data_IF_898289122521
#
_entry.id   IF_898289122521
#
_cell.length_a   1.000
_cell.length_b   1.000
_cell.length_c   1.000
_cell.angle_alpha   90.00
_cell.angle_beta   90.00
_cell.angle_gamma   90.00
#
_symmetry.space_group_name_H-M   'P 1'
#
loop_
_entity.id
_entity.type
_entity.pdbx_description
1 polymer ?
#
# COMPACT_ATOMS: atom_id res chain seq x y z
N UNK A 1 3.76 -15.42 -20.82
CA UNK A 1 3.28 -15.97 -19.51
C UNK A 1 2.15 -15.41 -18.57
N UNK A 2 1.12 -16.21 -18.17
CA UNK A 2 0.27 -15.44 -17.74
C UNK A 2 0.45 -15.04 -16.20
N UNK A 3 0.29 -13.70 -15.85
CA UNK A 3 0.10 -13.32 -14.59
C UNK A 3 -0.90 -13.30 -13.94
N UNK A 4 -0.83 -14.37 -12.59
CA UNK A 4 -1.65 -14.76 -11.71
C UNK A 4 -2.17 -13.35 -10.81
N UNK A 5 -3.50 -13.14 -11.43
CA UNK A 5 -4.09 -12.13 -10.26
C UNK A 5 -4.74 -12.29 -9.48
N UNK A 6 -4.19 -11.50 -8.44
CA UNK A 6 -4.61 -11.49 -6.73
C UNK A 6 -5.79 -10.88 -6.47
N UNK A 7 -6.67 -11.94 -5.08
CA UNK A 7 -7.57 -11.52 -5.17
C UNK A 7 -7.58 -9.62 -4.54
N UNK A 8 -8.72 -8.88 -4.80
CA UNK A 8 -9.19 -8.05 -4.77
C UNK A 8 -9.50 -8.10 -3.40
N UNK A 9 -8.50 -6.50 -2.50
CA UNK A 9 -8.94 -6.51 -1.28
C UNK A 9 -10.62 -6.06 -0.75
N UNK A 10 -11.25 -6.05 0.15
CA UNK A 10 -12.41 -5.64 0.55
C UNK A 10 -11.81 -3.95 0.62
N UNK A 11 -13.75 -3.37 0.72
CA UNK A 11 -13.10 -2.01 1.27
C UNK A 11 -12.86 -1.36 2.53
N UNK A 12 -13.09 -2.48 3.51
CA UNK A 12 -12.15 -2.17 4.72
C UNK A 12 -11.26 -2.52 4.74
N UNK A 13 -10.49 -3.09 4.25
CA UNK A 13 -9.50 -3.60 4.22
C UNK A 13 -8.16 -2.62 3.44
N UNK A 14 -8.69 -2.37 2.36
CA UNK A 14 -7.89 -0.96 1.88
C UNK A 14 -8.08 0.02 2.08
N UNK A 15 -9.12 0.44 3.14
CA UNK A 15 -9.17 1.56 4.20
C UNK A 15 -8.31 1.79 4.91
N UNK A 16 -8.15 0.78 5.44
CA UNK A 16 -7.00 0.23 6.69
C UNK A 16 -5.89 0.34 6.04
N UNK A 17 -5.42 -0.59 4.94
CA UNK A 17 -3.79 -0.03 4.84
C UNK A 17 -4.20 1.36 3.88
N UNK A 18 -4.86 1.94 2.97
CA UNK A 18 -4.52 3.65 3.18
C UNK A 18 -4.06 4.13 4.04
N UNK A 19 -5.12 4.06 5.31
CA UNK A 19 -4.57 5.14 6.27
C UNK A 19 -3.82 4.68 7.02
N UNK A 20 -3.29 3.36 7.10
CA UNK A 20 -1.69 3.04 7.85
C UNK A 20 -0.29 3.62 6.88
N UNK A 21 -0.49 3.37 5.49
CA UNK A 21 0.27 4.17 4.83
C UNK A 21 0.53 5.56 4.29
N UNK A 22 -0.97 5.87 4.63
CA UNK A 22 -0.88 7.58 4.93
C UNK A 22 -1.40 8.19 6.03
N UNK A 23 -0.58 7.62 6.57
CA UNK A 23 -0.76 8.44 8.41
C UNK A 23 -0.60 9.99 8.42
N UNK A 24 -0.91 10.57 9.22
CA UNK A 24 -0.17 12.29 8.96
C UNK A 24 0.70 12.19 9.38
N UNK A 25 1.43 11.71 10.85
CA UNK A 25 2.43 11.49 10.91
C UNK A 25 3.93 10.81 11.01
N UNK A 26 3.31 9.72 10.56
CA UNK A 26 4.46 8.51 10.50
C UNK A 26 3.91 7.80 9.47
N UNK A 27 3.38 8.19 8.43
CA UNK A 27 2.62 7.87 6.82
C UNK A 27 4.02 8.50 5.66
N UNK A 28 3.72 8.32 4.50
CA UNK A 28 4.29 8.50 3.54
C UNK A 28 3.95 10.34 3.31
N UNK A 29 4.73 11.26 2.55
CA UNK A 29 4.38 12.02 2.58
C UNK A 29 3.93 12.21 0.90
N UNK A 30 3.38 13.33 0.52
CA UNK A 30 2.67 13.86 -0.59
C UNK A 30 3.92 13.05 -1.43
N UNK A 31 5.27 13.63 -1.99
CA UNK A 31 5.73 12.87 -2.64
C UNK A 31 6.32 11.95 -2.85
N UNK A 32 6.48 10.80 -1.87
CA UNK A 32 6.78 10.08 -1.75
C UNK A 32 5.30 8.82 -2.32
N UNK A 33 4.04 9.43 -1.73
CA UNK A 33 2.94 8.56 -2.40
C UNK A 33 2.68 8.74 -3.91
N UNK A 34 3.06 10.41 -4.74
CA UNK A 34 3.11 10.29 -5.86
C UNK A 34 4.09 9.40 -6.69
N UNK A 35 5.32 9.15 -6.41
CA UNK A 35 6.77 8.55 -7.15
C UNK A 35 6.44 6.93 -6.56
N UNK A 36 5.97 6.61 -5.68
CA UNK A 36 5.34 4.68 -5.60
C UNK A 36 3.85 4.44 -5.92
N UNK A 37 2.79 5.78 -6.12
CA UNK A 37 2.22 5.66 -7.28
C UNK A 37 2.55 5.24 -8.64
N UNK A 38 3.76 6.57 -9.07
CA UNK A 38 3.67 5.95 -10.64
C UNK A 38 4.69 4.66 -10.80
N UNK A 39 5.89 4.56 -9.32
CA UNK A 39 6.51 2.88 -9.89
C UNK A 39 5.84 1.91 -9.69
N UNK A 40 4.82 1.57 -9.24
CA UNK A 40 3.70 0.69 -9.08
C UNK A 40 2.46 0.63 -10.60
N UNK A 41 2.50 1.85 -10.83
CA UNK A 41 1.68 2.24 -12.14
C UNK A 41 0.42 2.05 -12.30
N UNK A 42 -0.18 2.73 -11.04
CA UNK A 42 -1.31 3.14 -9.87
C UNK A 42 -1.64 4.95 -10.72
N UNK A 43 -2.80 4.75 -11.10
CA UNK A 43 -3.21 6.31 -11.66
C UNK A 43 -3.79 6.89 -10.21
N UNK A 44 -3.09 7.77 -9.90
CA UNK A 44 -3.18 9.11 -8.89
C UNK A 44 -3.97 10.25 -9.43
N UNK A 45 -5.72 9.65 -9.09
CA UNK A 45 -6.82 10.21 -9.44
C UNK A 45 -7.37 11.11 -8.23
N UNK A 46 -6.75 11.28 -7.01
CA UNK A 46 -7.25 12.40 -6.31
C UNK A 46 -6.25 12.98 -5.30
N UNK A 47 -5.03 13.33 -6.66
CA UNK A 47 -4.05 14.11 -6.13
C UNK A 47 -3.99 15.17 -4.97
N UNK A 48 -5.22 15.34 -4.75
CA UNK A 48 -5.72 16.98 -4.05
C UNK A 48 -6.10 16.53 -2.66
N UNK A 49 -6.32 15.32 -2.19
CA UNK A 49 -7.15 14.85 -0.85
C UNK A 49 -6.19 14.64 -0.14
N UNK A 50 -6.50 14.47 1.54
CA UNK A 50 -5.83 14.08 2.40
C UNK A 50 -4.67 12.95 1.69
N UNK A 51 -3.85 12.33 2.74
CA UNK A 51 -2.86 11.08 2.16
C UNK A 51 -3.57 10.22 2.09
N UNK A 52 -4.63 9.79 3.03
CA UNK A 52 -4.97 8.23 3.06
C UNK A 52 -6.09 8.65 2.43
N UNK A 53 -7.15 8.99 1.82
CA UNK A 53 -7.91 9.06 0.96
C UNK A 53 -7.57 9.60 -0.56
N UNK A 54 -6.89 9.93 -0.99
CA UNK A 54 -5.94 10.11 -1.86
C UNK A 54 -5.59 8.65 -2.09
N UNK A 55 -4.50 7.55 -1.56
CA UNK A 55 -4.17 6.55 -1.47
C UNK A 55 -5.23 5.49 -1.45
N UNK A 56 -6.83 5.95 -0.94
CA UNK A 56 -7.73 4.31 -0.89
C UNK A 56 -8.26 5.01 -2.39
N UNK A 57 -8.20 5.88 -3.05
CA UNK A 57 -9.12 6.46 -4.55
C UNK A 57 -8.21 5.95 -5.13
N UNK A 58 -6.82 6.05 -5.47
CA UNK A 58 -6.04 5.62 -6.58
C UNK A 58 -6.20 3.76 -6.17
N UNK A 59 -6.37 3.52 -4.97
CA UNK A 59 -6.15 1.61 -4.89
C UNK A 59 -7.75 1.70 -5.50
N UNK A 60 -8.87 1.58 -5.27
CA UNK A 60 -9.88 1.75 -5.26
C UNK A 60 -10.50 1.55 -6.88
N UNK A 61 -9.79 2.71 -7.86
CA UNK A 61 -9.79 2.33 -8.58
C UNK A 61 -9.24 1.61 -9.49
N UNK A 62 -7.42 1.60 -9.13
CA UNK A 62 -7.03 0.59 -9.71
C UNK A 62 -8.07 -0.81 -10.24
N UNK A 63 -8.26 -1.26 -8.72
CA UNK A 63 -8.98 -2.91 -8.13
C UNK A 63 -10.33 -2.50 -9.36
N UNK A 64 -10.92 -1.77 -9.15
CA UNK A 64 -12.38 -1.67 -10.00
C UNK A 64 -11.78 -2.02 -11.42
N UNK A 65 -10.70 -1.33 -12.12
CA UNK A 65 -10.55 -1.20 -13.53
C UNK A 65 -10.10 -2.77 -13.54
N UNK A 66 -9.44 -2.89 -12.60
CA UNK A 66 -7.92 -4.60 -13.10
C UNK A 66 -8.77 -5.64 -12.71
N UNK A 67 -9.69 -5.52 -11.61
CA UNK A 67 -10.18 -6.85 -10.87
C UNK A 67 -9.42 -7.50 -10.41
N UNK A 68 -7.98 -6.59 -9.46
CA UNK A 68 -7.22 -7.47 -9.06
C UNK A 68 -6.23 -6.68 -8.15
N UNK A 69 -5.62 -7.52 -7.26
CA UNK A 69 -4.76 -6.22 -5.95
C UNK A 69 -3.49 -6.11 -6.31
N UNK A 70 -2.49 -6.81 -7.96
CA UNK A 70 -1.58 -7.15 -7.87
C UNK A 70 -0.63 -5.62 -7.82
N UNK A 71 -0.56 -5.14 -8.47
CA UNK A 71 -0.37 -3.48 -8.12
C UNK A 71 -0.34 -2.90 -6.70
N UNK A 72 -1.56 -2.94 -6.36
CA UNK A 72 -1.62 -2.53 -4.99
C UNK A 72 -0.18 -3.51 -3.79
N UNK A 73 -0.05 -4.69 -4.08
CA UNK A 73 0.85 -5.28 -3.04
C UNK A 73 2.08 -5.16 -3.20
N UNK A 74 2.43 -4.82 -4.79
CA UNK A 74 3.46 -4.61 -5.15
C UNK A 74 3.72 -2.54 -4.30
N UNK A 75 2.57 -2.39 -4.62
CA UNK A 75 2.81 -0.64 -3.64
C UNK A 75 3.71 -1.03 -2.27
N UNK A 76 2.69 -1.56 -1.54
CA UNK A 76 2.90 -1.98 -0.48
C UNK A 76 4.59 -2.29 0.40
N UNK A 77 4.54 -3.53 -1.52
CA UNK A 77 6.26 -3.53 -0.71
C UNK A 77 7.33 -2.80 -0.87
N UNK A 78 6.72 -1.59 -1.91
CA UNK A 78 8.04 -0.44 -2.34
C UNK A 78 7.58 0.19 -1.06
N UNK A 79 6.48 0.74 -0.29
CA UNK A 79 6.15 1.68 0.76
C UNK A 79 7.34 0.92 2.00
N UNK A 80 7.67 -0.69 2.18
CA UNK A 80 7.11 -1.18 3.13
C UNK A 80 9.01 -1.78 2.90
N UNK A 81 9.99 -1.13 2.30
CA UNK A 81 10.99 -1.49 1.76
C UNK A 81 12.00 -1.59 2.90
N UNK A 82 13.05 -2.56 3.57
CA UNK A 82 13.16 -2.34 5.01
C UNK A 82 14.58 -1.02 4.60
N UNK A 83 15.19 -0.94 3.32
CA UNK A 83 16.05 0.43 2.68
C UNK A 83 15.21 1.62 3.16
N UNK A 84 14.38 2.02 3.55
CA UNK A 84 13.55 3.25 3.89
C UNK A 84 13.78 3.53 5.21
N UNK A 85 13.88 2.25 6.14
CA UNK A 85 13.79 2.12 7.67
C UNK A 85 15.38 2.06 7.62
N UNK A 86 16.55 2.43 7.48
CA UNK A 86 17.53 1.89 7.83
C UNK A 86 17.87 1.92 9.09
N UNK A 87 17.91 3.38 9.68
CA UNK A 87 18.11 4.30 10.87
C UNK A 87 16.22 3.89 11.89
N UNK A 88 15.45 3.05 11.56
CA UNK A 88 14.48 3.06 12.64
C UNK A 88 13.82 1.68 12.31
N UNK A 89 14.64 0.67 12.57
CA UNK A 89 13.94 -0.92 12.50
C UNK A 89 13.11 -0.82 13.24
N UNK A 90 12.29 -0.18 14.48
CA UNK A 90 10.65 -0.25 15.11
C UNK A 90 9.63 0.21 14.61
N UNK A 91 10.16 1.28 13.55
CA UNK A 91 8.88 2.02 12.80
C UNK A 91 8.21 1.09 11.63
N UNK A 92 9.61 0.47 11.19
CA UNK A 92 9.05 -0.60 10.01
C UNK A 92 8.69 -1.86 10.43
N UNK A 93 8.89 -2.56 11.69
CA UNK A 93 8.43 -3.18 12.41
C UNK A 93 7.06 -3.14 12.74
N UNK A 94 6.37 -2.41 13.04
CA UNK A 94 5.67 -1.72 13.58
C UNK A 94 4.69 -1.56 12.20
N UNK A 95 4.99 -1.01 11.34
CA UNK A 95 4.22 -1.09 10.25
C UNK A 95 3.79 -1.86 9.57
N UNK A 96 5.14 -2.83 9.19
CA UNK A 96 4.95 -4.09 8.82
C UNK A 96 3.53 -4.34 9.66
N UNK A 97 3.78 -4.63 10.32
CA UNK A 97 2.56 -5.77 11.36
C UNK A 97 1.26 -5.29 11.10
N UNK A 98 1.35 -3.85 11.29
CA UNK A 98 -0.11 -2.88 11.04
C UNK A 98 -0.48 -3.87 9.56
N UNK A 99 0.46 -3.52 8.65
CA UNK A 99 -0.19 -4.06 7.24
C UNK A 99 -0.66 -5.65 7.45
N UNK A 100 0.14 -6.33 7.86
CA UNK A 100 0.10 -7.89 8.22
C UNK A 100 -1.39 -8.00 8.78
N UNK A 101 -1.97 -7.33 9.32
CA UNK A 101 -3.34 -7.41 10.28
C UNK A 101 -4.47 -7.72 8.89
N UNK A 102 -4.43 -6.18 8.21
CA UNK A 102 -4.76 -6.22 7.50
C UNK A 102 -4.60 -7.23 6.27
N UNK A 103 -3.69 -7.78 5.99
CA UNK A 103 -3.60 -8.52 4.88
C UNK A 103 -3.97 -10.24 4.90
N UNK A 104 -3.96 -10.38 6.64
CA UNK A 104 -4.49 -11.61 6.86
C UNK A 104 -5.58 -11.73 6.48
N UNK A 105 -6.71 -11.05 6.35
CA UNK A 105 -7.97 -11.03 5.89
C UNK A 105 -8.37 -11.72 4.59
N UNK A 106 -7.10 -11.65 3.95
CA UNK A 106 -7.07 -12.52 2.28
C UNK A 106 -5.97 -13.45 2.44
N UNK A 107 -5.28 -13.37 3.23
CA UNK A 107 -4.33 -14.67 3.74
C UNK A 107 -2.92 -14.06 2.91
N UNK A 108 -2.52 -12.67 3.02
CA UNK A 108 -1.19 -12.21 2.81
C UNK A 108 -0.38 -11.95 4.12
N UNK A 109 0.87 -12.00 3.89
CA UNK A 109 1.68 -11.52 5.02
C UNK A 109 2.82 -11.23 4.39
N UNK A 110 3.08 -10.16 4.76
CA UNK A 110 4.49 -9.41 4.46
C UNK A 110 5.86 -10.08 5.36
N UNK A 111 7.27 -10.50 4.72
CA UNK A 111 8.11 -11.02 5.79
C UNK A 111 9.18 -9.85 5.98
N UNK A 112 9.85 -10.26 6.68
CA UNK A 112 11.20 -9.30 7.45
C UNK A 112 11.74 -8.34 6.45
N UNK A 113 11.55 -8.70 5.20
CA UNK A 113 12.62 -7.78 4.03
C UNK A 113 11.17 -6.70 3.64
N UNK A 114 9.98 -7.04 4.12
CA UNK A 114 8.96 -6.33 3.30
C UNK A 114 8.17 -6.95 2.13
N UNK A 115 8.02 -7.95 1.96
CA UNK A 115 7.39 -8.79 0.75
C UNK A 115 7.02 -9.79 1.51
#
# INVERSE_FOLDING_TARGET
MAIVKRRCFTQATLEGIAKILGDTSNGLTGSEIQYLLQQSQIEDIDSQNAKWKRLYSAFANYQNTHQCSNKILYFIQLALSPAKFVNNEYEFTEKRNAINQQLAFIGYQLNETGK
#
